data_IF_141731150487
#
_entry.id   IF_141731150487
#
_cell.length_a   1.000
_cell.length_b   1.000
_cell.length_c   1.000
_cell.angle_alpha   90.00
_cell.angle_beta   90.00
_cell.angle_gamma   90.00
#
_symmetry.space_group_name_H-M   'P 1'
#
loop_
_entity.id
_entity.type
_entity.pdbx_description
1 polymer ?
#
# COMPACT_ATOMS: atom_id res chain seq x y z
N UNK A 1 -4.76 38.60 32.97
CA UNK A 1 -4.97 40.11 32.11
C UNK A 1 -5.90 39.73 30.68
N UNK A 2 -6.41 40.15 30.70
CA UNK A 2 -7.58 39.94 29.30
C UNK A 2 -6.80 41.21 28.83
N UNK A 3 -7.16 40.96 27.94
CA UNK A 3 -7.80 42.23 26.23
C UNK A 3 -8.29 41.16 25.33
N UNK A 4 -9.46 40.45 24.97
CA UNK A 4 -10.16 41.02 24.00
C UNK A 4 -11.11 41.74 23.61
N UNK A 5 -11.51 42.17 22.83
CA UNK A 5 -12.66 42.67 22.29
C UNK A 5 -13.57 42.45 21.18
N UNK A 6 -14.70 41.77 21.64
CA UNK A 6 -15.79 42.55 22.26
C UNK A 6 -16.62 42.07 23.09
N UNK A 7 -17.37 42.71 23.92
CA UNK A 7 -18.87 42.53 24.74
C UNK A 7 -19.00 43.30 25.07
N UNK A 8 -20.49 43.56 24.87
CA UNK A 8 -21.42 44.77 24.91
C UNK A 8 -22.66 43.87 25.88
N UNK A 9 -23.34 44.61 27.12
CA UNK A 9 -23.26 44.33 28.10
C UNK A 9 -24.76 44.92 28.37
N UNK A 10 -25.47 44.13 29.23
CA UNK A 10 -26.91 44.57 30.06
C UNK A 10 -26.46 43.94 31.60
N UNK A 11 -26.75 43.95 33.07
CA UNK A 11 -27.09 45.33 33.81
C UNK A 11 -27.71 44.46 34.53
N UNK A 12 -27.40 45.24 36.12
CA UNK A 12 -27.83 45.46 37.04
C UNK A 12 -26.57 45.98 38.38
N UNK A 13 -26.95 46.80 38.99
CA UNK A 13 -26.37 47.48 39.35
C UNK A 13 -25.87 47.32 41.24
N UNK A 14 -24.43 47.50 41.54
CA UNK A 14 -24.62 48.64 43.12
C UNK A 14 -23.22 48.91 43.07
N UNK A 15 -23.49 50.59 43.52
CA UNK A 15 -22.13 51.02 44.68
C UNK A 15 -20.72 51.80 43.98
N UNK A 16 -21.00 53.10 43.78
CA UNK A 16 -20.11 54.34 44.42
C UNK A 16 -19.00 54.48 43.30
N UNK A 17 -18.98 55.80 43.32
CA UNK A 17 -17.72 57.05 42.77
C UNK A 17 -17.11 56.32 41.59
N UNK A 18 -16.57 57.44 40.24
CA UNK A 18 -16.86 58.77 40.24
C UNK A 18 -16.76 59.29 38.98
N UNK A 19 -17.63 60.35 38.83
CA UNK A 19 -17.54 61.42 37.58
C UNK A 19 -16.61 61.57 36.58
N UNK A 20 -16.80 61.49 35.24
CA UNK A 20 -17.35 62.77 34.52
C UNK A 20 -18.01 62.38 33.14
N UNK A 21 -18.80 62.34 32.57
CA UNK A 21 -19.21 62.96 31.48
C UNK A 21 -19.23 61.92 30.21
N UNK A 22 -19.50 61.30 29.09
CA UNK A 22 -21.20 61.46 28.48
C UNK A 22 -21.87 61.05 27.89
N UNK A 23 -22.91 60.74 27.84
CA UNK A 23 -24.06 60.62 26.76
C UNK A 23 -24.06 59.50 25.90
N UNK A 24 -24.84 57.68 25.26
CA UNK A 24 -26.43 58.34 24.95
C UNK A 24 -26.35 57.09 24.04
N UNK A 25 -26.51 56.17 23.69
CA UNK A 25 -28.26 55.92 23.02
C UNK A 25 -28.28 54.95 22.08
N UNK A 26 -28.84 54.27 21.65
CA UNK A 26 -29.25 52.73 21.56
C UNK A 26 -29.73 52.05 20.04
N UNK A 27 -29.25 50.86 20.26
CA UNK A 27 -30.04 49.89 19.71
C UNK A 27 -30.12 49.33 17.94
N UNK A 28 -30.36 48.37 17.25
CA UNK A 28 -30.88 47.43 16.07
C UNK A 28 -29.40 47.28 14.96
N UNK A 29 -29.89 45.74 14.89
CA UNK A 29 -29.21 45.11 12.94
C UNK A 29 -27.59 44.95 13.07
N UNK A 30 -27.09 44.21 13.10
CA UNK A 30 -26.44 43.55 12.40
C UNK A 30 -26.80 43.39 11.00
N UNK A 31 -26.34 43.38 9.71
CA UNK A 31 -26.73 43.34 8.48
C UNK A 31 -25.37 42.19 7.82
N UNK A 32 -25.99 41.34 6.87
CA UNK A 32 -24.90 40.51 6.58
C UNK A 32 -23.31 41.34 5.68
N UNK A 33 -22.60 40.48 6.17
CA UNK A 33 -21.27 41.34 4.91
C UNK A 33 -21.22 41.01 3.79
N UNK A 34 -20.24 41.12 2.52
CA UNK A 34 -20.88 41.13 1.30
C UNK A 34 -20.28 40.35 0.44
N UNK A 35 -20.11 39.10 0.05
CA UNK A 35 -19.22 38.74 -1.58
C UNK A 35 -19.77 39.26 -2.63
N UNK A 36 -19.60 40.27 -2.71
CA UNK A 36 -19.26 40.80 -4.76
C UNK A 36 -18.28 41.64 -4.52
N UNK A 37 -17.32 41.60 -5.59
CA UNK A 37 -17.50 41.91 -7.17
C UNK A 37 -16.30 41.48 -7.99
N UNK A 38 -16.44 40.38 -8.81
CA UNK A 38 -15.86 40.29 -10.03
C UNK A 38 -17.04 40.34 -11.24
N UNK A 39 -17.05 41.21 -11.91
CA UNK A 39 -17.80 41.05 -12.99
C UNK A 39 -17.16 40.81 -14.54
N UNK A 40 -17.28 39.82 -15.20
CA UNK A 40 -17.64 39.42 -16.37
C UNK A 40 -17.69 37.89 -16.44
N UNK A 41 -19.29 37.40 -15.98
CA UNK A 41 -19.66 36.22 -16.79
C UNK A 41 -19.16 34.90 -16.41
N UNK A 42 -18.24 34.77 -15.48
CA UNK A 42 -17.67 33.55 -14.57
C UNK A 42 -18.68 33.17 -14.08
N UNK A 43 -19.45 32.18 -13.93
CA UNK A 43 -20.34 31.29 -13.37
C UNK A 43 -19.92 31.16 -11.43
N UNK A 44 -20.04 31.90 -11.09
CA UNK A 44 -19.61 32.08 -9.05
C UNK A 44 -20.17 30.94 -8.85
N UNK A 45 -18.83 30.19 -7.97
CA UNK A 45 -19.89 29.09 -7.25
C UNK A 45 -19.71 29.71 -5.56
N UNK A 46 -20.32 28.84 -5.03
CA UNK A 46 -21.36 29.55 -3.67
C UNK A 46 -20.65 28.62 -2.92
N UNK A 47 -19.76 29.21 -1.96
CA UNK A 47 -19.55 28.80 -0.45
C UNK A 47 -20.69 27.69 0.35
N UNK A 48 -20.54 26.45 0.61
CA UNK A 48 -21.48 25.54 1.15
C UNK A 48 -21.33 25.58 2.41
N UNK A 49 -22.18 24.84 3.16
CA UNK A 49 -21.74 24.80 4.73
C UNK A 49 -20.77 23.30 4.72
N UNK A 50 -20.00 23.49 5.76
CA UNK A 50 -18.39 22.49 5.51
C UNK A 50 -19.41 21.44 6.08
N UNK A 51 -18.72 20.01 5.51
CA UNK A 51 -19.46 18.63 5.59
C UNK A 51 -18.36 18.40 6.91
N UNK A 52 -18.85 16.84 7.92
CA UNK A 52 -18.04 16.56 8.31
C UNK A 52 -18.12 15.10 8.01
N UNK A 53 -16.69 14.68 7.41
CA UNK A 53 -16.67 13.31 6.34
C UNK A 53 -16.42 12.50 7.53
N UNK A 54 -16.82 11.40 7.61
CA UNK A 54 -16.37 10.08 8.30
C UNK A 54 -14.88 9.66 8.18
N UNK A 55 -14.55 9.26 9.99
CA UNK A 55 -13.01 8.99 9.67
C UNK A 55 -12.48 7.51 8.99
N UNK A 56 -13.81 6.93 8.68
CA UNK A 56 -13.63 5.45 7.85
C UNK A 56 -13.14 5.98 6.69
N UNK A 57 -14.00 6.86 5.89
CA UNK A 57 -13.94 7.62 4.78
C UNK A 57 -12.40 7.94 4.20
N UNK A 58 -12.09 8.80 5.02
CA UNK A 58 -10.68 9.60 5.54
C UNK A 58 -9.29 8.35 5.55
N UNK A 59 -9.65 7.27 6.59
CA UNK A 59 -8.90 6.41 6.25
C UNK A 59 -8.49 5.70 4.57
N UNK A 60 -9.70 5.38 4.50
CA UNK A 60 -9.90 4.68 3.34
C UNK A 60 -9.16 4.93 2.34
N UNK A 61 -8.68 6.84 2.25
CA UNK A 61 -8.77 7.27 1.23
C UNK A 61 -7.13 7.75 1.96
N UNK A 62 -7.15 7.58 2.97
CA UNK A 62 -5.09 7.78 3.17
C UNK A 62 -4.46 6.47 2.96
N UNK A 63 -5.15 5.04 3.00
CA UNK A 63 -4.66 4.16 2.80
C UNK A 63 -4.41 3.84 1.05
N UNK A 64 -5.03 4.47 0.53
CA UNK A 64 -5.30 4.41 -1.15
C UNK A 64 -4.07 5.06 -1.89
N UNK A 65 -3.84 6.66 -1.04
CA UNK A 65 -3.10 7.78 -1.10
C UNK A 65 -1.92 7.76 -0.84
N UNK A 66 -0.82 7.30 0.41
CA UNK A 66 0.10 7.51 1.31
C UNK A 66 0.88 8.33 0.70
N UNK A 67 1.64 9.19 1.06
CA UNK A 67 2.69 9.86 0.66
C UNK A 67 3.74 9.25 0.28
N UNK A 68 4.18 10.18 -0.94
CA UNK A 68 5.65 9.30 -1.53
C UNK A 68 5.74 7.37 -2.23
N UNK A 69 4.10 7.53 -2.18
CA UNK A 69 3.65 5.86 -3.09
C UNK A 69 3.27 6.48 -4.41
N UNK A 70 3.72 6.09 -5.26
CA UNK A 70 3.71 6.00 -6.85
C UNK A 70 2.25 5.36 -6.85
N UNK A 71 1.06 6.43 -7.47
CA UNK A 71 -0.64 5.59 -7.43
C UNK A 71 -0.52 4.57 -8.84
N UNK A 72 0.42 5.04 -10.21
CA UNK A 72 0.57 3.97 -11.55
C UNK A 72 1.05 2.90 -10.87
N UNK A 73 1.54 2.75 -9.99
CA UNK A 73 2.28 1.34 -9.39
C UNK A 73 1.31 0.62 -8.29
N UNK A 74 1.23 1.09 -7.16
CA UNK A 74 0.21 1.06 -6.59
C UNK A 74 -1.50 0.42 -6.30
N UNK A 75 -1.77 1.59 -7.53
CA UNK A 75 -3.34 1.41 -8.18
C UNK A 75 -3.31 1.95 -9.64
N UNK A 76 -2.94 1.06 -10.29
CA UNK A 76 -2.83 1.37 -11.60
C UNK A 76 -3.88 1.55 -12.24
N UNK A 77 -5.58 1.19 -11.48
CA UNK A 77 -6.60 1.07 -12.00
C UNK A 77 -6.84 2.68 -12.10
N UNK A 78 -6.79 3.61 -10.65
CA UNK A 78 -7.13 4.49 -10.60
C UNK A 78 -7.00 5.55 -11.49
N UNK A 79 -6.10 5.09 -12.17
CA UNK A 79 -5.11 5.79 -13.33
C UNK A 79 -5.10 5.41 -14.80
N UNK A 80 -6.22 4.08 -15.10
CA UNK A 80 -6.34 3.37 -16.03
C UNK A 80 -7.19 4.31 -17.37
N UNK A 81 -6.35 4.04 -18.26
CA UNK A 81 -7.25 5.05 -19.38
C UNK A 81 -8.90 4.67 -19.08
N UNK A 82 -8.91 3.34 -18.89
CA UNK A 82 -10.55 3.51 -18.75
C UNK A 82 -11.41 3.63 -17.51
N UNK A 83 -10.68 4.41 -16.90
CA UNK A 83 -11.10 4.89 -15.71
C UNK A 83 -11.01 6.98 -16.20
N UNK A 84 -12.37 7.26 -16.26
CA UNK A 84 -12.25 8.55 -16.43
C UNK A 84 -12.53 9.56 -15.26
N UNK A 85 -12.12 10.41 -15.47
CA UNK A 85 -11.66 11.30 -14.37
C UNK A 85 -12.26 12.73 -14.48
N UNK A 86 -13.44 12.62 -15.56
CA UNK A 86 -14.26 13.86 -15.60
C UNK A 86 -15.75 13.20 -15.86
N UNK A 87 -16.24 13.97 -14.68
CA UNK A 87 -17.61 13.03 -14.15
C UNK A 87 -18.57 13.39 -15.12
N UNK A 88 -19.39 12.38 -15.46
CA UNK A 88 -20.88 12.53 -16.28
C UNK A 88 -22.03 12.55 -15.67
N UNK A 89 -22.48 13.69 -15.80
CA UNK A 89 -23.48 14.54 -15.46
C UNK A 89 -24.93 13.38 -16.27
N UNK A 90 -25.75 12.73 -15.47
CA UNK A 90 -26.21 11.44 -16.12
C UNK A 90 -28.13 11.85 -15.76
N UNK A 91 -28.26 12.51 -14.87
CA UNK A 91 -29.55 13.60 -14.05
C UNK A 91 -29.42 14.58 -14.06
N UNK A 92 -30.39 15.79 -14.37
CA UNK A 92 -30.04 16.93 -13.60
C UNK A 92 -29.88 16.86 -11.81
N UNK A 93 -28.90 17.41 -11.62
CA UNK A 93 -28.08 17.24 -10.24
C UNK A 93 -27.49 18.77 -9.82
N UNK A 94 -27.62 18.80 -8.65
CA UNK A 94 -26.98 20.10 -8.17
C UNK A 94 -25.60 19.10 -7.53
N UNK A 95 -24.74 20.33 -7.75
CA UNK A 95 -22.92 19.39 -7.63
C UNK A 95 -22.24 19.95 -6.61
N UNK A 96 -21.28 19.45 -5.41
CA UNK A 96 -20.40 20.19 -4.74
C UNK A 96 -19.43 19.63 -5.10
N UNK A 97 -18.20 19.97 -4.55
CA UNK A 97 -16.46 20.14 -4.10
C UNK A 97 -16.51 20.35 -2.98
N UNK A 98 -15.54 19.05 -2.36
CA UNK A 98 -15.57 18.93 -0.71
C UNK A 98 -14.15 19.04 -0.87
N UNK A 99 -13.30 20.11 -0.01
CA UNK A 99 -11.73 19.17 0.41
C UNK A 99 -11.57 18.59 0.80
N UNK A 100 -10.52 17.51 0.94
CA UNK A 100 -10.39 16.23 1.58
C UNK A 100 -9.03 16.59 2.34
N UNK A 101 -7.93 16.86 1.74
CA UNK A 101 -6.49 16.56 2.04
C UNK A 101 -5.40 17.85 1.12
N UNK A 102 -3.96 18.05 1.80
CA UNK A 102 -3.42 18.50 0.79
C UNK A 102 -1.96 17.66 1.30
N UNK A 103 -0.78 17.12 0.11
CA UNK A 103 0.00 16.54 0.48
C UNK A 103 1.07 17.85 -0.11
N UNK A 104 0.97 18.66 -0.77
CA UNK A 104 1.90 19.22 -1.59
C UNK A 104 2.49 20.62 -0.80
N UNK A 105 3.42 20.81 -1.49
CA UNK A 105 4.23 22.78 -1.13
C UNK A 105 3.96 23.69 -1.95
N UNK A 106 2.84 23.77 -3.23
CA UNK A 106 2.80 24.45 -3.56
C UNK A 106 1.15 24.86 -3.11
N UNK A 107 1.10 26.55 -3.50
CA UNK A 107 0.11 26.74 -3.18
C UNK A 107 -1.15 26.74 -4.62
N UNK A 108 -1.39 25.50 -4.62
CA UNK A 108 -2.24 24.98 -5.76
C UNK A 108 -3.62 25.64 -5.83
N UNK A 109 -4.38 26.10 -7.15
CA UNK A 109 -5.79 26.62 -7.27
C UNK A 109 -6.31 25.43 -7.77
N UNK A 110 -7.06 25.06 -7.55
CA UNK A 110 -8.59 24.05 -7.72
C UNK A 110 -9.98 24.57 -8.41
N UNK A 111 -9.63 24.08 -9.82
CA UNK A 111 -11.03 24.57 -10.28
C UNK A 111 -11.56 23.00 -11.42
N UNK A 112 -12.58 23.94 -11.80
CA UNK A 112 -13.35 23.40 -12.78
C UNK A 112 -13.67 23.91 -13.96
N UNK A 113 -14.19 22.91 -15.28
CA UNK A 113 -14.84 23.56 -16.48
C UNK A 113 -15.94 22.26 -16.66
N UNK A 114 -16.62 22.64 -17.69
CA UNK A 114 -17.49 22.27 -18.18
C UNK A 114 -17.68 21.69 -19.58
N UNK A 115 -18.25 20.72 -20.56
CA UNK A 115 -18.18 20.65 -21.61
C UNK A 115 -19.32 19.58 -22.19
N UNK A 116 -19.95 19.53 -23.53
CA UNK A 116 -20.96 18.35 -23.73
C UNK A 116 -20.03 16.74 -23.27
N UNK A 117 -20.99 15.59 -22.92
CA UNK A 117 -20.40 14.26 -23.19
C UNK A 117 -20.22 14.02 -24.81
N UNK A 118 -19.10 13.57 -24.97
CA UNK A 118 -18.26 13.57 -26.43
C UNK A 118 -17.82 14.31 -26.62
N UNK A 119 -17.25 15.55 -26.31
CA UNK A 119 -16.45 16.71 -27.06
C UNK A 119 -16.07 17.35 -25.72
N UNK A 120 -15.03 16.96 -25.52
CA UNK A 120 -13.98 17.81 -24.69
C UNK A 120 -13.29 19.17 -25.54
N UNK A 121 -12.72 19.35 -24.35
CA UNK A 121 -11.76 20.68 -24.97
C UNK A 121 -10.63 20.14 -25.57
N UNK A 122 -10.25 20.71 -27.24
CA UNK A 122 -8.84 20.55 -27.92
C UNK A 122 -7.62 20.75 -27.34
N UNK A 123 -7.90 21.92 -26.84
CA UNK A 123 -6.87 22.90 -26.63
C UNK A 123 -7.27 24.01 -25.22
N UNK A 124 -6.18 24.53 -24.63
CA UNK A 124 -6.02 24.68 -23.25
C UNK A 124 -6.96 26.15 -23.36
N UNK A 125 -6.81 27.13 -24.59
CA UNK A 125 -7.91 28.16 -24.63
C UNK A 125 -9.20 27.99 -24.80
N UNK A 126 -9.79 26.11 -24.91
CA UNK A 126 -11.43 26.30 -25.09
C UNK A 126 -11.56 25.64 -23.89
N UNK A 127 -10.56 25.82 -22.82
CA UNK A 127 -11.15 25.64 -20.98
C UNK A 127 -11.56 26.83 -21.09
N UNK A 128 -13.22 26.90 -20.57
CA UNK A 128 -13.60 28.03 -19.31
C UNK A 128 -13.51 27.51 -17.98
N UNK A 129 -12.70 28.31 -17.42
CA UNK A 129 -11.76 28.19 -16.20
C UNK A 129 -12.76 28.71 -15.34
N UNK A 130 -13.19 27.83 -14.19
CA UNK A 130 -14.32 28.39 -12.78
C UNK A 130 -13.59 27.83 -11.57
N UNK A 131 -12.61 29.01 -10.95
CA UNK A 131 -12.26 28.51 -9.92
C UNK A 131 -13.39 27.83 -8.33
N UNK A 132 -12.82 26.74 -7.67
CA UNK A 132 -13.35 26.24 -6.64
C UNK A 132 -12.65 27.32 -5.15
N UNK A 133 -11.28 26.54 -5.20
CA UNK A 133 -10.67 27.43 -4.47
C UNK A 133 -9.72 27.48 -4.64
N UNK A 134 -9.03 29.14 -4.06
CA UNK A 134 -8.23 30.13 -4.98
C UNK A 134 -6.93 29.33 -4.32
N UNK A 135 -6.97 28.94 -2.94
CA UNK A 135 -5.49 28.51 -2.46
C UNK A 135 -6.19 26.84 -1.68
N UNK A 136 -5.53 26.25 -2.34
CA UNK A 136 -6.08 24.45 -2.11
C UNK A 136 -5.12 23.72 -1.32
N UNK A 137 -4.25 24.63 -0.02
CA UNK A 137 -3.38 24.51 1.09
C UNK A 137 -4.22 24.39 2.17
N UNK A 138 -4.15 23.59 3.04
CA UNK A 138 -4.40 22.80 3.91
C UNK A 138 -4.48 23.71 5.63
N UNK A 139 -4.90 23.81 6.50
CA UNK A 139 -4.92 24.98 7.45
C UNK A 139 -3.62 24.35 8.05
N UNK A 140 -2.66 25.12 9.13
CA UNK A 140 -1.33 24.36 9.22
C UNK A 140 -0.12 24.39 8.32
N UNK A 141 -0.58 24.67 7.00
CA UNK A 141 0.52 24.70 5.88
C UNK A 141 0.50 26.33 5.44
N UNK A 142 0.18 26.24 4.47
CA UNK A 142 0.32 27.90 3.78
C UNK A 142 -1.14 28.67 3.42
N UNK A 143 -1.96 27.78 4.01
CA UNK A 143 -3.43 27.71 3.45
C UNK A 143 -4.26 28.22 4.36
N UNK A 144 -5.72 28.01 4.90
CA UNK A 144 -6.77 27.88 5.21
C UNK A 144 -7.86 27.19 5.37
N UNK A 145 -7.65 26.02 4.65
CA UNK A 145 -8.34 25.23 3.96
C UNK A 145 -8.74 23.71 5.31
N UNK A 146 -9.99 23.41 5.85
CA UNK A 146 -9.98 22.32 6.42
C UNK A 146 -10.51 21.28 5.74
N UNK A 147 -10.60 19.86 6.20
CA UNK A 147 -10.63 18.59 6.04
C UNK A 147 -12.56 18.78 6.18
N UNK A 148 -13.12 18.83 4.67
CA UNK A 148 -14.99 19.07 4.35
C UNK A 148 -15.54 20.19 4.19
N UNK A 149 -14.29 21.21 4.24
CA UNK A 149 -14.96 22.65 3.26
C UNK A 149 -15.27 22.35 2.19
N UNK A 150 -16.29 23.07 1.80
CA UNK A 150 -17.25 22.47 0.88
C UNK A 150 -17.57 23.60 0.18
N UNK A 151 -17.71 23.20 -1.13
CA UNK A 151 -18.33 24.42 -2.19
C UNK A 151 -19.80 23.97 -3.29
N UNK A 152 -20.47 24.71 -3.31
CA UNK A 152 -21.64 24.20 -4.35
C UNK A 152 -21.21 24.98 -5.74
N UNK A 153 -21.39 23.90 -7.15
CA UNK A 153 -20.82 24.44 -8.16
C UNK A 153 -22.25 25.10 -8.83
N UNK A 154 -22.91 24.20 -8.65
CA UNK A 154 -24.35 24.55 -9.36
C UNK A 154 -25.55 23.53 -9.58
N UNK A 155 -26.21 23.48 -10.59
CA UNK A 155 -27.01 22.47 -11.28
C UNK A 155 -26.49 22.67 -12.28
N UNK A 156 -26.33 21.00 -13.11
CA UNK A 156 -26.07 20.52 -14.34
C UNK A 156 -27.55 19.86 -14.72
N UNK A 157 -27.35 20.08 -15.95
CA UNK A 157 -28.09 19.01 -16.73
C UNK A 157 -27.32 17.50 -17.55
N UNK A 158 -28.35 16.85 -17.70
CA UNK A 158 -27.67 15.26 -17.83
C UNK A 158 -27.05 15.63 -19.48
N UNK A 159 -26.04 14.69 -19.21
CA UNK A 159 -25.19 14.57 -20.63
C UNK A 159 -23.85 16.64 -20.74
N UNK A 160 -23.92 16.62 -19.07
CA UNK A 160 -22.98 17.65 -18.69
C UNK A 160 -21.51 16.58 -18.38
N UNK A 161 -20.69 17.05 -19.18
CA UNK A 161 -19.23 16.57 -18.31
C UNK A 161 -18.51 17.65 -17.24
N UNK A 162 -18.08 17.01 -16.14
CA UNK A 162 -17.01 17.93 -15.73
C UNK A 162 -15.62 17.57 -15.39
N UNK A 163 -15.12 18.44 -15.78
CA UNK A 163 -13.62 18.01 -15.60
C UNK A 163 -12.70 19.19 -14.71
N UNK A 164 -11.86 19.08 -14.14
CA UNK A 164 -10.98 19.81 -13.29
C UNK A 164 -9.57 20.08 -13.64
N UNK A 165 -8.89 21.42 -13.44
CA UNK A 165 -8.10 21.69 -13.40
C UNK A 165 -7.00 22.40 -12.65
N UNK A 166 -5.76 22.03 -12.29
CA UNK A 166 -4.77 21.93 -10.70
C UNK A 166 -4.06 23.76 -11.49
N UNK A 167 -3.55 24.72 -11.10
CA UNK A 167 -2.80 25.38 -11.02
C UNK A 167 -1.79 25.15 -10.30
N UNK A 168 -0.57 24.60 -10.73
CA UNK A 168 0.79 24.69 -9.78
C UNK A 168 0.88 25.77 -9.24
N UNK A 169 0.86 25.74 -8.07
CA UNK A 169 1.47 27.28 -7.62
C UNK A 169 0.60 28.73 -7.62
N UNK A 170 -0.71 28.14 -7.76
CA UNK A 170 -1.85 29.13 -8.45
C UNK A 170 -1.79 30.55 -8.11
N UNK A 171 -1.47 30.37 -6.05
CA UNK A 171 -2.19 31.34 -5.43
C UNK A 171 -0.42 32.09 -5.16
N UNK A 172 -0.59 33.28 -5.46
CA UNK A 172 0.36 34.64 -4.71
C UNK A 172 0.61 34.84 -3.26
N UNK A 173 0.08 34.50 -2.59
CA UNK A 173 -0.91 35.13 -1.37
C UNK A 173 -1.98 36.45 -1.39
N UNK A 174 -1.78 36.74 -2.26
CA UNK A 174 -3.03 37.82 -2.57
C UNK A 174 -4.21 37.44 -3.66
N UNK A 175 -3.95 36.89 -4.88
CA UNK A 175 -4.88 36.73 -6.06
C UNK A 175 -4.46 35.62 -6.38
N UNK A 176 -5.36 34.84 -7.49
CA UNK A 176 -4.83 33.74 -8.65
C UNK A 176 -4.37 34.21 -9.29
N UNK A 177 -3.11 33.42 -9.84
CA UNK A 177 -2.09 33.89 -11.30
C UNK A 177 -2.47 32.48 -11.97
N UNK A 178 -4.16 32.48 -12.70
CA UNK A 178 -3.91 31.21 -13.97
C UNK A 178 -2.87 31.63 -15.23
N UNK A 179 -1.76 31.98 -14.98
CA UNK A 179 -0.89 32.04 -16.44
C UNK A 179 0.27 31.26 -15.70
N UNK A 180 0.30 30.39 -14.76
CA UNK A 180 1.13 29.19 -14.52
C UNK A 180 0.70 27.85 -15.15
N UNK A 181 1.61 27.01 -14.90
CA UNK A 181 1.15 25.94 -15.14
C UNK A 181 0.08 25.51 -14.76
N UNK A 182 -0.90 24.55 -15.36
CA UNK A 182 -1.54 23.85 -15.16
C UNK A 182 -1.98 22.80 -15.63
N UNK A 183 -2.88 21.72 -14.91
CA UNK A 183 -2.47 19.96 -15.23
C UNK A 183 -4.16 20.18 -15.20
N UNK A 184 -4.92 19.73 -15.65
CA UNK A 184 -6.08 19.12 -16.56
C UNK A 184 -6.75 17.80 -16.16
N UNK A 185 -7.71 17.33 -16.17
CA UNK A 185 -8.23 15.92 -16.10
C UNK A 185 -8.75 15.36 -17.29
N UNK A 186 -8.68 16.32 -18.75
CA UNK A 186 -8.51 16.27 -19.53
C UNK A 186 -6.88 15.47 -20.29
N UNK A 187 -6.39 14.70 -20.07
CA UNK A 187 -5.32 14.25 -20.37
C UNK A 187 -4.28 14.84 -21.73
N UNK A 188 -5.34 15.42 -22.72
CA UNK A 188 -4.80 15.81 -24.30
C UNK A 188 -4.29 17.46 -23.87
N UNK A 189 -4.68 17.75 -22.73
CA UNK A 189 -4.57 19.57 -22.29
C UNK A 189 -3.23 19.78 -21.40
N UNK A 190 -2.82 18.19 -20.98
CA UNK A 190 -1.66 18.71 -20.25
C UNK A 190 0.14 18.37 -21.30
N UNK A 191 0.78 19.02 -20.78
CA UNK A 191 2.44 19.22 -21.41
C UNK A 191 3.19 18.17 -21.66
N UNK A 192 2.95 17.10 -20.89
CA UNK A 192 3.87 16.12 -21.23
C UNK A 192 3.94 15.08 -22.59
N UNK A 193 5.18 14.99 -22.93
CA UNK A 193 5.56 14.61 -24.49
C UNK A 193 4.76 13.21 -24.76
N UNK A 194 4.98 12.04 -23.28
CA UNK A 194 4.28 10.91 -23.32
C UNK A 194 2.99 10.74 -23.14
N UNK A 195 1.92 10.04 -23.81
CA UNK A 195 0.76 10.16 -23.16
C UNK A 195 0.49 9.22 -21.70
N UNK A 196 1.42 8.65 -21.57
CA UNK A 196 1.23 8.21 -20.25
C UNK A 196 1.24 8.97 -19.06
N UNK A 197 2.32 9.59 -19.46
CA UNK A 197 2.81 10.88 -18.17
C UNK A 197 1.61 11.97 -18.03
N UNK A 198 0.41 12.19 -19.26
CA UNK A 198 0.12 13.07 -18.99
C UNK A 198 -1.47 13.31 -18.44
N UNK A 199 -1.53 12.11 -17.35
CA UNK A 199 -2.35 12.17 -16.26
C UNK A 199 -1.63 12.36 -15.27
N UNK A 200 -2.50 13.75 -14.99
CA UNK A 200 -2.72 14.02 -13.30
C UNK A 200 -3.61 14.13 -12.66
N UNK A 201 -4.15 13.28 -12.53
CA UNK A 201 -5.86 12.97 -11.89
C UNK A 201 -6.22 11.59 -11.54
N UNK A 202 -5.86 11.19 -10.69
CA UNK A 202 -6.53 9.94 -10.27
C UNK A 202 -8.09 9.99 -9.61
N UNK A 203 -9.08 8.68 -10.24
CA UNK A 203 -10.22 8.80 -9.32
C UNK A 203 -10.76 7.63 -8.70
N UNK A 204 -11.46 7.40 -7.67
CA UNK A 204 -12.09 6.42 -7.51
C UNK A 204 -13.34 6.64 -6.59
N UNK A 205 -14.34 5.43 -6.74
CA UNK A 205 -15.76 5.71 -6.59
C UNK A 205 -15.85 5.44 -4.91
N UNK A 206 -16.22 6.11 -3.72
CA UNK A 206 -16.32 5.49 -2.59
C UNK A 206 -17.80 5.05 -2.17
N UNK A 207 -17.85 3.70 -2.13
CA UNK A 207 -19.45 2.81 -1.91
C UNK A 207 -20.18 3.43 -0.85
N UNK A 208 -19.67 3.89 0.14
CA UNK A 208 -20.24 3.63 1.65
C UNK A 208 -20.70 5.19 1.80
N UNK A 209 -19.27 6.26 1.06
CA UNK A 209 -19.55 7.57 1.32
C UNK A 209 -20.54 7.86 0.06
N UNK A 210 -20.99 7.00 -0.92
CA UNK A 210 -21.06 7.44 -2.33
C UNK A 210 -21.07 8.65 -2.59
N UNK A 211 -19.67 9.04 -3.02
CA UNK A 211 -19.00 10.05 -3.87
C UNK A 211 -18.30 9.86 -4.53
N UNK A 212 -17.36 10.75 -5.66
CA UNK A 212 -16.09 10.51 -6.14
C UNK A 212 -15.26 10.74 -5.29
N UNK A 213 -14.02 10.40 -5.42
CA UNK A 213 -12.57 10.63 -4.83
C UNK A 213 -11.58 10.93 -6.21
N UNK A 214 -11.06 12.48 -6.29
CA UNK A 214 -10.13 12.84 -7.20
C UNK A 214 -9.10 13.04 -6.76
N UNK A 215 -7.80 13.14 -6.82
CA UNK A 215 -6.72 13.61 -6.58
C UNK A 215 -5.67 13.96 -7.52
N UNK A 216 -5.10 15.16 -7.13
CA UNK A 216 -4.14 15.69 -8.40
C UNK A 216 -2.73 15.16 -7.98
N UNK A 217 -1.70 15.19 -9.09
CA UNK A 217 -0.17 15.16 -8.86
C UNK A 217 -0.37 16.67 -9.31
N UNK A 218 0.50 17.92 -8.86
CA UNK A 218 0.82 19.33 -8.89
C UNK A 218 2.51 19.43 -9.88
N UNK A 219 2.80 17.87 -9.96
CA UNK A 219 4.09 18.29 -10.52
C UNK A 219 4.09 17.86 -12.07
N UNK A 220 5.39 18.09 -12.97
CA UNK A 220 5.52 17.72 -14.18
C UNK A 220 6.30 15.81 -13.94
N UNK A 221 5.09 14.92 -14.31
CA UNK A 221 5.11 13.60 -14.28
C UNK A 221 6.30 12.64 -15.13
N UNK A 222 6.68 13.98 -16.21
CA UNK A 222 8.26 13.52 -17.15
C UNK A 222 9.45 14.43 -16.23
N UNK A 223 9.17 14.88 -14.99
CA UNK A 223 10.37 14.81 -14.15
C UNK A 223 11.07 13.99 -13.28
N UNK A 224 11.99 13.59 -13.19
CA UNK A 224 12.64 12.55 -12.36
C UNK A 224 12.55 12.60 -10.80
N UNK A 225 12.23 13.48 -10.22
CA UNK A 225 11.70 14.40 -8.88
C UNK A 225 10.43 13.49 -8.92
N UNK A 226 9.36 13.28 -9.82
CA UNK A 226 8.04 13.67 -9.22
C UNK A 226 7.74 11.77 -8.68
N UNK A 227 7.11 12.00 -7.40
CA UNK A 227 6.79 10.51 -6.56
C UNK A 227 5.62 9.86 -7.14
N UNK A 228 4.71 10.55 -7.72
CA UNK A 228 3.87 10.23 -8.48
C UNK A 228 2.06 9.55 -7.77
N UNK A 229 1.95 10.40 -6.35
CA UNK A 229 1.29 9.98 -5.34
C UNK A 229 0.39 10.66 -5.85
N UNK A 230 0.10 11.53 -6.88
CA UNK A 230 -1.46 12.45 -6.37
C UNK A 230 -2.22 12.74 -5.63
N UNK A 231 -0.99 13.32 -4.04
CA UNK A 231 -2.15 13.64 -3.18
C UNK A 231 -2.13 15.00 -2.87
N UNK A 232 -0.89 15.50 -3.67
CA UNK A 232 -1.04 16.65 -3.38
C UNK A 232 -2.16 17.85 -2.84
N UNK A 233 -3.12 17.79 -3.88
CA UNK A 233 -4.71 18.37 -3.71
C UNK A 233 -5.67 16.89 -3.59
N UNK A 234 -5.97 16.28 -2.62
CA UNK A 234 -7.20 15.53 -2.91
C UNK A 234 -8.43 15.99 -2.13
N UNK A 235 -9.35 16.04 -2.72
CA UNK A 235 -11.07 16.31 -3.35
C UNK A 235 -11.99 15.34 -3.08
N UNK A 236 -12.87 15.79 -3.18
CA UNK A 236 -14.27 14.89 -3.47
C UNK A 236 -15.63 15.47 -4.19
N UNK A 237 -16.13 14.56 -4.97
CA UNK A 237 -17.66 15.27 -5.66
C UNK A 237 -18.85 14.59 -5.14
N UNK A 238 -19.87 15.14 -5.01
CA UNK A 238 -21.27 14.62 -4.75
C UNK A 238 -22.20 15.27 -5.16
N UNK A 239 -23.07 14.34 -5.76
CA UNK A 239 -24.10 14.91 -6.57
C UNK A 239 -25.52 15.01 -5.24
N UNK A 240 -26.70 15.90 -6.19
CA UNK A 240 -28.31 15.63 -5.29
C UNK A 240 -28.92 15.56 -6.49
N UNK A 241 -29.85 14.02 -7.11
CA UNK A 241 -29.64 13.28 -6.46
C UNK A 241 -28.38 12.66 -6.71
N UNK A 242 -27.99 11.57 -5.71
CA UNK A 242 -26.48 11.25 -5.35
C UNK A 242 -25.89 10.38 -6.92
N UNK A 243 -27.43 9.88 -7.24
CA UNK A 243 -27.64 8.97 -9.14
C UNK A 243 -27.47 9.67 -9.77
N UNK A 244 -27.15 11.48 -9.90
CA UNK A 244 -26.67 12.16 -10.87
C UNK A 244 -25.58 12.25 -11.43
N UNK A 245 -25.16 11.58 -11.15
CA UNK A 245 -23.81 11.24 -11.83
C UNK A 245 -23.40 10.24 -11.86
N UNK A 246 -22.21 9.60 -13.17
CA UNK A 246 -21.97 8.40 -12.77
C UNK A 246 -20.82 8.16 -11.98
N UNK A 247 -21.12 6.95 -11.00
CA UNK A 247 -20.23 6.39 -10.02
C UNK A 247 -18.57 6.37 -10.65
N UNK A 248 -18.37 5.67 -12.16
CA UNK A 248 -16.95 5.82 -12.45
C UNK A 248 -16.11 4.49 -12.17
N UNK A 249 -15.21 4.22 -12.64
CA UNK A 249 -14.36 3.97 -12.14
C UNK A 249 -13.89 2.67 -10.99
N UNK A 250 -12.86 2.25 -10.33
CA UNK A 250 -12.64 1.43 -9.27
C UNK A 250 -13.12 2.22 -8.46
N UNK A 251 -13.26 1.01 -6.84
CA UNK A 251 -14.43 1.54 -5.81
C UNK A 251 -13.25 1.65 -4.32
N UNK A 252 -13.59 2.21 -3.21
CA UNK A 252 -13.21 2.50 -1.82
C UNK A 252 -14.31 2.26 -1.27
N UNK A 253 -13.52 1.27 -0.26
CA UNK A 253 -12.75 0.49 0.32
C UNK A 253 -12.08 -0.48 -1.46
N UNK A 254 -11.13 -0.84 -1.32
CA UNK A 254 -10.73 -1.80 -3.09
C UNK A 254 -11.05 -3.07 -2.30
N UNK A 255 -12.01 -3.46 -2.85
CA UNK A 255 -12.76 -4.87 -2.91
C UNK A 255 -11.80 -6.30 -3.29
N UNK A 256 -11.26 -6.11 -4.31
CA UNK A 256 -9.61 -6.49 -4.98
C UNK A 256 -8.87 -5.70 -5.19
N UNK A 257 -7.82 -5.94 -4.67
CA UNK A 257 -6.26 -5.05 -5.27
C UNK A 257 -5.76 -5.84 -6.32
N UNK A 258 -5.56 -5.78 -7.86
CA UNK A 258 -5.08 -6.15 -8.81
C UNK A 258 -3.54 -6.37 -8.39
N UNK A 259 -2.97 -7.55 -8.93
CA UNK A 259 -1.75 -7.69 -8.92
C UNK A 259 -0.97 -7.26 -10.32
N UNK A 260 0.29 -6.30 -10.02
CA UNK A 260 0.85 -6.01 -11.49
C UNK A 260 1.45 -7.36 -11.73
N UNK A 261 1.31 -7.36 -13.27
CA UNK A 261 2.41 -7.90 -14.38
C UNK A 261 3.59 -8.01 -14.27
N UNK A 262 4.39 -8.73 -12.97
CA UNK A 262 5.64 -8.65 -12.28
C UNK A 262 5.41 -6.90 -11.93
N UNK A 263 6.16 -7.01 -10.72
CA UNK A 263 6.63 -5.69 -9.43
C UNK A 263 7.63 -5.33 -10.32
N UNK A 264 7.59 -3.90 -10.62
CA UNK A 264 8.64 -2.82 -11.39
C UNK A 264 9.54 -3.08 -9.93
N UNK A 265 9.13 -3.13 -8.57
CA UNK A 265 10.03 -3.09 -7.35
C UNK A 265 11.20 -3.87 -7.31
N UNK A 266 11.78 -4.34 -6.45
CA UNK A 266 12.85 -4.62 -6.23
C UNK A 266 12.75 -5.62 -5.10
N UNK A 267 11.72 -6.68 -4.93
CA UNK A 267 10.67 -7.14 -4.07
C UNK A 267 11.90 -8.11 -3.75
N UNK A 268 12.01 -8.03 -2.18
CA UNK A 268 13.33 -9.10 -1.97
C UNK A 268 12.52 -10.46 -0.91
N UNK A 269 11.88 -11.00 -1.14
CA UNK A 269 11.07 -12.00 -0.45
C UNK A 269 10.06 -12.07 -0.71
N UNK A 270 9.23 -13.46 -1.12
CA UNK A 270 7.95 -14.28 -0.88
C UNK A 270 7.20 -13.59 -0.48
N UNK A 271 7.62 -13.36 1.15
CA UNK A 271 6.61 -12.89 2.27
C UNK A 271 6.19 -11.22 1.85
N UNK A 272 7.48 -10.43 1.31
CA UNK A 272 6.75 -8.41 0.76
C UNK A 272 6.16 -9.14 -0.54
N UNK A 273 6.62 -10.37 -1.32
CA UNK A 273 5.78 -10.33 -2.76
C UNK A 273 4.03 -10.69 -2.53
N UNK A 274 3.74 -11.38 -0.99
CA UNK A 274 2.25 -12.09 -0.94
C UNK A 274 1.65 -10.80 -0.09
N UNK A 275 2.66 -9.98 0.86
CA UNK A 275 1.86 -8.52 1.52
C UNK A 275 1.58 -8.02 0.67
N UNK A 276 2.16 -7.72 -0.67
CA UNK A 276 1.85 -6.90 -1.85
C UNK A 276 1.07 -6.92 -2.81
N UNK A 277 0.83 -8.55 -2.88
CA UNK A 277 -0.09 -9.03 -3.96
C UNK A 277 -0.75 -10.38 -3.18
N UNK A 278 -1.71 -10.66 -2.68
CA UNK A 278 -2.25 -11.73 -1.57
C UNK A 278 -2.85 -12.65 -1.92
N UNK A 279 -3.21 -11.97 -3.99
CA UNK A 279 -4.17 -13.07 -4.66
C UNK A 279 -2.70 -14.06 -5.24
N UNK A 280 -2.11 -13.99 -5.05
CA UNK A 280 -1.02 -14.73 -6.07
C UNK A 280 -0.60 -16.30 -5.26
N UNK A 281 -0.85 -17.22 -6.28
CA UNK A 281 -0.58 -18.70 -5.82
C UNK A 281 0.56 -19.01 -5.83
N UNK A 282 0.79 -20.05 -5.85
CA UNK A 282 2.43 -20.32 -5.40
C UNK A 282 3.00 -20.89 -6.98
N UNK A 283 4.14 -20.59 -7.08
CA UNK A 283 5.02 -20.38 -8.29
C UNK A 283 6.35 -19.75 -8.27
N UNK A 284 6.62 -19.61 -9.40
CA UNK A 284 8.43 -19.18 -9.68
C UNK A 284 8.17 -17.89 -9.92
N UNK A 285 8.33 -16.43 -8.92
CA UNK A 285 8.87 -15.45 -8.81
C UNK A 285 10.25 -14.74 -9.21
N UNK A 286 10.47 -13.53 -9.85
CA UNK A 286 11.61 -12.97 -9.41
C UNK A 286 11.58 -12.03 -8.67
N UNK A 287 12.48 -12.69 -7.68
CA UNK A 287 13.21 -10.95 -6.63
C UNK A 287 14.32 -11.41 -6.38
N UNK A 288 14.73 -9.99 -5.62
CA UNK A 288 16.13 -9.39 -5.84
C UNK A 288 16.31 -8.97 -4.17
N UNK A 289 16.51 -10.29 -3.60
CA UNK A 289 17.03 -9.88 -2.18
C UNK A 289 17.99 -9.20 -2.04
N UNK A 290 19.18 -9.24 -2.77
CA UNK A 290 20.84 -8.71 -2.33
C UNK A 290 20.85 -7.05 -2.72
N UNK A 291 19.64 -6.45 -3.46
CA UNK A 291 19.71 -5.09 -3.92
C UNK A 291 20.87 -4.97 -5.20
N UNK A 292 20.44 -6.25 -6.06
CA UNK A 292 21.80 -6.20 -7.04
C UNK A 292 21.09 -6.49 -8.82
N UNK A 293 20.77 -8.08 -8.87
CA UNK A 293 20.18 -8.34 -9.66
C UNK A 293 18.94 -9.10 -9.38
N UNK A 294 18.05 -8.75 -9.88
CA UNK A 294 16.22 -9.65 -9.57
C UNK A 294 17.17 -11.47 -10.23
N UNK A 295 16.41 -12.72 -10.08
CA UNK A 295 16.80 -13.98 -9.76
C UNK A 295 15.37 -14.49 -9.68
N UNK A 296 15.36 -15.62 -10.21
CA UNK A 296 13.97 -16.59 -9.82
C UNK A 296 14.15 -17.53 -8.35
N UNK A 297 12.92 -17.12 -7.89
CA UNK A 297 12.47 -17.77 -6.24
C UNK A 297 11.53 -18.54 -6.61
N UNK A 298 11.18 -19.57 -5.92
CA UNK A 298 10.08 -20.51 -6.14
C UNK A 298 9.66 -19.98 -4.52
N UNK A 299 7.84 -19.33 -4.76
CA UNK A 299 6.88 -18.60 -3.78
C UNK A 299 6.48 -19.95 -3.50
N UNK A 300 6.10 -20.64 -2.13
CA UNK A 300 4.84 -20.95 -1.51
C UNK A 300 3.89 -20.01 -1.09
N UNK A 301 3.08 -19.64 -1.78
CA UNK A 301 2.07 -18.43 -1.21
C UNK A 301 0.74 -18.86 -0.48
N UNK A 302 1.06 -20.24 -0.21
CA UNK A 302 -0.49 -21.32 -0.02
C UNK A 302 -0.28 -21.87 1.44
N UNK A 303 0.82 -22.33 1.94
CA UNK A 303 1.13 -23.08 2.81
C UNK A 303 0.98 -22.52 4.30
N UNK A 304 0.37 -22.34 5.30
CA UNK A 304 0.49 -22.10 6.59
C UNK A 304 0.24 -20.54 6.63
N UNK A 305 -0.23 -19.91 5.61
CA UNK A 305 -0.81 -18.44 5.33
C UNK A 305 0.05 -17.66 4.52
N UNK A 306 0.75 -18.66 3.10
CA UNK A 306 1.77 -17.72 1.88
C UNK A 306 3.14 -17.27 2.53
N UNK A 307 3.85 -16.28 1.68
CA UNK A 307 4.90 -15.89 2.22
C UNK A 307 6.09 -16.62 1.88
N UNK A 308 6.12 -18.01 1.62
CA UNK A 308 7.20 -18.77 1.60
C UNK A 308 8.49 -18.73 0.83
N UNK A 309 9.87 -18.49 0.82
CA UNK A 309 10.96 -18.58 -0.38
C UNK A 309 11.53 -19.51 0.25
N UNK A 310 11.18 -20.66 -1.16
CA UNK A 310 11.75 -21.98 -1.08
C UNK A 310 13.07 -22.16 -1.02
N UNK A 311 14.07 -23.01 -0.30
CA UNK A 311 15.09 -23.15 -0.46
C UNK A 311 15.21 -24.33 -1.68
N UNK A 312 14.33 -25.22 -1.88
CA UNK A 312 14.69 -25.92 -2.78
C UNK A 312 14.01 -27.34 -2.25
N UNK A 313 13.69 -28.65 -3.04
CA UNK A 313 13.50 -29.74 -2.62
C UNK A 313 14.01 -30.99 -3.22
N UNK A 314 14.29 -31.86 -3.04
CA UNK A 314 14.51 -33.33 -3.12
C UNK A 314 14.43 -34.59 -2.70
N UNK A 315 14.85 -35.73 -3.53
CA UNK A 315 14.90 -37.00 -2.94
C UNK A 315 15.35 -37.38 -1.22
N UNK A 316 14.31 -38.01 -0.68
CA UNK A 316 14.41 -38.71 1.06
C UNK A 316 16.10 -39.16 0.93
N UNK A 317 16.36 -39.51 -0.11
CA UNK A 317 17.92 -40.32 -0.28
C UNK A 317 19.35 -39.16 -0.86
N UNK A 318 18.79 -38.28 -1.25
CA UNK A 318 19.56 -36.64 -1.52
C UNK A 318 19.95 -36.28 -0.48
N UNK A 319 21.91 -36.30 -1.24
CA UNK A 319 22.75 -35.63 -0.06
C UNK A 319 23.29 -34.13 -0.24
N UNK A 320 22.54 -33.18 -0.55
CA UNK A 320 22.61 -32.05 -1.18
C UNK A 320 22.41 -30.73 -0.10
N UNK A 321 23.19 -29.97 0.40
CA UNK A 321 22.03 -28.78 0.78
C UNK A 321 21.62 -28.29 0.07
N UNK A 322 20.14 -28.12 0.64
CA UNK A 322 19.72 -26.72 0.44
C UNK A 322 19.52 -25.41 0.89
N UNK A 323 19.23 -24.11 -0.04
CA UNK A 323 19.40 -22.71 0.67
C UNK A 323 20.95 -22.33 0.66
N UNK A 324 21.98 -23.09 0.44
CA UNK A 324 23.19 -22.72 0.65
C UNK A 324 24.05 -22.04 -1.13
N UNK A 325 23.87 -23.11 -2.00
CA UNK A 325 24.31 -22.55 -3.31
C UNK A 325 22.80 -23.34 -4.31
N UNK A 326 22.86 -22.64 -5.49
CA UNK A 326 22.04 -22.63 -6.68
C UNK A 326 22.31 -23.46 -7.44
N UNK A 327 21.33 -24.42 -7.65
CA UNK A 327 21.50 -25.64 -9.09
C UNK A 327 19.79 -26.13 -9.42
N UNK A 328 20.13 -26.23 -10.63
CA UNK A 328 18.63 -27.09 -11.17
C UNK A 328 18.15 -25.51 -11.57
N UNK A 329 16.64 -26.00 -12.04
CA UNK A 329 15.74 -24.68 -11.96
C UNK A 329 15.04 -24.88 -10.58
N UNK A 330 14.32 -23.42 -10.40
CA UNK A 330 13.53 -23.63 -9.59
C UNK A 330 12.14 -23.78 -9.73
N UNK A 331 12.04 -24.94 -9.15
CA UNK A 331 10.48 -25.70 -9.31
C UNK A 331 10.34 -27.02 -9.99
N UNK A 332 11.68 -27.63 -10.43
CA UNK A 332 11.83 -28.73 -10.67
C UNK A 332 12.20 -29.85 -10.05
N UNK A 333 12.33 -31.19 -9.99
CA UNK A 333 11.90 -32.33 -8.71
C UNK A 333 13.56 -32.54 -7.80
N UNK A 334 14.47 -31.88 -8.38
CA UNK A 334 15.48 -31.92 -7.30
C UNK A 334 15.85 -30.22 -7.80
N UNK A 335 16.32 -29.02 -6.49
CA UNK A 335 16.50 -27.74 -6.73
C UNK A 335 16.89 -27.43 -5.62
N UNK A 336 17.70 -26.61 -5.92
CA UNK A 336 18.33 -25.05 -4.73
C UNK A 336 18.30 -24.21 -4.77
N UNK A 337 18.06 -22.98 -4.06
CA UNK A 337 18.19 -21.64 -4.50
C UNK A 337 19.27 -21.37 -3.28
N UNK A 338 20.19 -20.32 -3.41
CA UNK A 338 20.68 -19.75 -2.46
C UNK A 338 19.96 -18.73 -1.93
N UNK A 339 19.73 -18.90 -0.77
CA UNK A 339 19.38 -18.12 0.46
C UNK A 339 19.83 -16.47 0.85
N UNK A 340 21.24 -15.99 -0.01
CA UNK A 340 21.75 -15.37 0.47
C UNK A 340 21.17 -13.51 0.24
N UNK A 341 21.39 -12.89 1.73
CA UNK A 341 20.54 -11.64 1.35
C UNK A 341 18.82 -11.77 2.04
N UNK A 342 18.23 -13.08 2.52
CA UNK A 342 17.05 -12.83 3.07
C UNK A 342 17.21 -12.69 4.51
N UNK A 343 16.62 -12.16 4.97
CA UNK A 343 16.04 -11.96 6.38
C UNK A 343 14.74 -12.57 6.07
N UNK A 344 15.04 -13.54 7.26
CA UNK A 344 14.17 -14.47 7.88
C UNK A 344 13.68 -14.41 9.30
N UNK A 345 12.23 -14.51 9.85
CA UNK A 345 12.18 -15.18 11.24
C UNK A 345 11.49 -16.62 11.63
N UNK A 346 10.93 -17.59 10.29
CA UNK A 346 10.34 -18.23 10.31
C UNK A 346 10.87 -19.59 9.29
N UNK A 347 11.12 -20.56 9.67
CA UNK A 347 11.57 -21.77 8.70
C UNK A 347 10.39 -23.00 8.73
N UNK A 348 10.09 -22.97 7.40
CA UNK A 348 9.27 -24.66 7.16
C UNK A 348 9.88 -25.59 6.34
N UNK A 349 9.93 -27.00 7.49
CA UNK A 349 10.17 -27.54 6.60
C UNK A 349 9.30 -28.76 6.19
N UNK A 350 9.08 -29.41 5.32
CA UNK A 350 8.08 -29.91 4.33
C UNK A 350 8.34 -31.17 3.86
N UNK A 351 7.23 -32.09 3.49
CA UNK A 351 7.52 -33.07 2.63
C UNK A 351 6.06 -33.15 2.15
N UNK A 352 6.72 -32.81 0.52
CA UNK A 352 5.89 -32.67 -0.81
C UNK A 352 5.12 -34.10 -1.13
N UNK A 353 5.35 -35.11 -0.93
CA UNK A 353 4.75 -36.59 -0.81
C UNK A 353 3.30 -36.58 -0.57
N UNK A 354 3.65 -35.90 0.72
CA UNK A 354 2.92 -36.62 1.89
C UNK A 354 1.55 -35.35 2.39
N UNK A 355 2.23 -34.51 1.40
CA UNK A 355 1.67 -32.81 2.34
C UNK A 355 1.58 -32.52 3.88
N UNK A 356 2.90 -32.71 4.30
CA UNK A 356 3.11 -32.51 5.82
C UNK A 356 4.21 -31.64 5.77
N UNK A 357 4.22 -30.61 6.85
CA UNK A 357 5.34 -29.76 7.33
C UNK A 357 4.95 -29.06 8.35
N UNK A 358 6.21 -28.64 8.72
CA UNK A 358 6.54 -27.89 10.76
C UNK A 358 7.22 -27.04 10.32
N UNK A 359 6.24 -26.08 10.89
CA UNK A 359 7.12 -24.39 10.64
C UNK A 359 7.08 -23.97 12.26
N UNK A 360 8.40 -23.48 12.30
CA UNK A 360 9.10 -22.54 13.68
C UNK A 360 9.67 -21.46 13.35
N UNK A 361 9.29 -20.15 14.18
CA UNK A 361 9.81 -19.30 14.85
C UNK A 361 10.92 -18.91 15.56
N UNK A 362 11.91 -18.12 14.80
CA UNK A 362 13.12 -17.37 15.45
C UNK A 362 13.10 -15.85 15.35
N UNK A 363 14.12 -15.62 16.14
CA UNK A 363 14.68 -14.22 16.43
C UNK A 363 15.09 -13.77 14.87
N UNK A 364 14.60 -12.70 14.19
CA UNK A 364 15.02 -11.69 12.87
C UNK A 364 16.28 -12.06 12.78
N UNK A 365 17.00 -12.69 11.73
CA UNK A 365 17.91 -13.12 11.11
C UNK A 365 18.02 -12.71 9.59
N UNK A 366 19.49 -12.61 9.60
CA UNK A 366 20.05 -12.55 8.00
C UNK A 366 20.23 -14.11 7.41
N UNK A 367 19.96 -15.03 6.46
CA UNK A 367 20.08 -15.94 6.10
C UNK A 367 21.67 -15.93 5.92
N UNK A 368 22.76 -17.17 6.09
CA UNK A 368 24.34 -17.29 6.57
C UNK A 368 24.22 -18.62 6.97
N UNK A 369 25.30 -18.95 6.40
CA UNK A 369 26.17 -20.25 7.15
C UNK A 369 27.46 -20.11 6.79
N UNK A 370 28.57 -20.71 7.59
CA UNK A 370 29.94 -20.61 7.75
C UNK A 370 30.54 -21.73 8.48
N UNK A 371 29.55 -22.78 8.43
CA UNK A 371 29.58 -23.97 8.95
C UNK A 371 28.94 -25.55 7.92
N UNK A 372 29.65 -26.46 8.12
CA UNK A 372 28.70 -27.77 7.55
C UNK A 372 27.55 -27.81 7.69
N UNK A 373 27.01 -27.63 9.32
CA UNK A 373 26.13 -27.89 9.22
C UNK A 373 24.98 -26.80 9.74
N UNK A 374 23.81 -25.49 9.63
CA UNK A 374 23.30 -24.92 9.62
C UNK A 374 22.23 -24.98 11.23
N UNK A 375 22.28 -23.87 11.06
CA UNK A 375 21.94 -24.33 12.90
C UNK A 375 20.99 -22.38 13.17
N UNK A 376 19.89 -22.17 13.61
CA UNK A 376 19.27 -21.25 13.66
C UNK A 376 18.55 -21.61 15.04
N UNK A 377 18.38 -20.47 16.40
CA UNK A 377 17.25 -20.69 17.41
C UNK A 377 18.03 -21.58 18.41
N UNK A 378 17.25 -21.89 19.22
CA UNK A 378 18.02 -22.27 20.94
C UNK A 378 17.26 -23.90 21.02
N UNK A 379 17.36 -24.64 22.31
CA UNK A 379 17.31 -25.93 22.23
C UNK A 379 16.01 -26.19 22.29
N UNK A 380 15.39 -27.23 21.88
CA UNK A 380 13.89 -27.21 21.49
C UNK A 380 13.28 -26.44 20.62
N UNK A 381 13.70 -25.61 19.96
CA UNK A 381 12.88 -24.60 18.56
C UNK A 381 14.06 -24.53 18.00
N UNK A 382 15.28 -25.07 17.85
CA UNK A 382 16.50 -25.01 16.45
C UNK A 382 15.82 -25.87 15.47
N UNK A 383 16.02 -24.69 14.25
CA UNK A 383 16.11 -25.22 13.38
C UNK A 383 17.63 -26.09 12.67
N UNK A 384 17.40 -26.95 12.15
CA UNK A 384 19.00 -27.59 11.94
C UNK A 384 19.00 -27.98 9.99
N UNK A 385 19.93 -28.15 9.34
CA UNK A 385 20.22 -28.63 8.31
C UNK A 385 21.28 -29.05 8.30
N UNK A 386 22.35 -29.91 7.97
CA UNK A 386 23.54 -30.74 7.22
C UNK A 386 23.56 -31.91 7.40
N UNK A 387 25.03 -31.83 7.25
CA UNK A 387 25.52 -33.58 7.59
C UNK A 387 25.80 -34.13 8.82
N UNK A 388 25.33 -35.23 8.71
CA UNK A 388 25.65 -36.03 10.19
C UNK A 388 27.38 -36.79 10.12
N UNK A 389 28.63 -36.57 10.53
CA UNK A 389 29.56 -37.12 10.45
C UNK A 389 30.56 -36.18 9.90
N UNK A 390 31.56 -37.26 9.37
CA UNK A 390 33.03 -36.42 9.13
C UNK A 390 32.42 -35.25 7.14
N UNK A 391 33.61 -34.63 7.07
CA UNK A 391 33.25 -33.69 5.75
C UNK A 391 32.97 -34.80 4.80
N UNK A 392 33.25 -35.74 4.61
CA UNK A 392 32.89 -36.64 3.59
C UNK A 392 31.60 -37.64 3.43
N UNK A 393 30.78 -36.91 4.51
CA UNK A 393 29.02 -38.03 5.26
C UNK A 393 28.40 -38.02 4.05
N UNK A 394 27.77 -38.68 3.56
CA UNK A 394 26.90 -38.47 2.24
C UNK A 394 25.54 -38.79 3.18
N UNK A 395 25.46 -37.86 4.29
CA UNK A 395 23.62 -37.93 4.74
C UNK A 395 23.16 -36.34 4.92
N UNK A 396 22.23 -35.95 4.63
CA UNK A 396 21.69 -34.57 4.44
C UNK A 396 20.25 -34.64 5.50
N UNK A 397 20.60 -34.01 6.43
CA UNK A 397 19.34 -34.17 7.46
C UNK A 397 18.41 -32.76 7.43
N UNK A 398 17.16 -32.39 7.55
CA UNK A 398 16.76 -31.19 8.10
C UNK A 398 15.04 -30.97 8.41
N UNK A 399 15.47 -30.60 9.57
CA UNK A 399 14.18 -30.77 10.98
C UNK A 399 14.52 -28.99 11.66
N UNK A 400 13.20 -28.86 12.14
CA UNK A 400 12.95 -28.15 13.20
C UNK A 400 12.92 -28.44 14.61
N UNK A 401 12.72 -27.92 15.65
CA UNK A 401 12.54 -28.35 17.00
C UNK A 401 13.32 -29.05 17.33
N UNK A 402 14.77 -29.27 16.70
CA UNK A 402 15.67 -29.88 17.69
C UNK A 402 16.96 -28.83 18.56
N UNK A 403 16.90 -30.24 19.52
CA UNK A 403 17.52 -30.16 21.14
C UNK A 403 18.13 -31.27 21.33
N UNK A 404 19.68 -31.57 20.87
CA UNK A 404 20.49 -32.97 21.47
C UNK A 404 20.54 -32.19 22.99
N UNK A 405 20.14 -33.34 23.90
CA UNK A 405 20.64 -32.95 25.05
C UNK A 405 20.24 -31.39 25.96
N UNK A 406 19.05 -31.24 25.86
CA UNK A 406 18.76 -30.01 26.10
C UNK A 406 19.92 -28.78 25.46
N UNK A 407 20.75 -28.99 24.39
CA UNK A 407 21.86 -28.04 24.22
C UNK A 407 21.46 -28.24 21.82
N UNK A 408 22.42 -27.13 21.78
CA UNK A 408 22.04 -26.89 20.26
C UNK A 408 23.17 -27.12 19.97
N UNK A 409 24.19 -28.00 19.09
CA UNK A 409 25.33 -28.31 18.68
C UNK A 409 25.19 -28.31 17.32
N UNK A 410 26.49 -27.61 16.80
CA UNK A 410 26.40 -27.20 15.43
C UNK A 410 27.23 -28.86 14.47
N UNK A 411 27.45 -29.43 15.44
CA UNK A 411 28.77 -30.83 15.37
C UNK A 411 27.63 -31.53 14.50
N UNK A 412 26.10 -31.53 15.07
CA UNK A 412 25.10 -32.84 15.04
C UNK A 412 23.77 -32.48 14.12
N UNK A 413 23.86 -33.08 13.34
CA UNK A 413 22.79 -32.79 12.32
C UNK A 413 21.33 -33.53 12.56
N UNK A 414 19.90 -32.83 12.84
CA UNK A 414 18.91 -33.29 13.71
C UNK A 414 18.69 -34.30 14.49
N UNK A 415 20.07 -34.83 15.34
CA UNK A 415 20.09 -36.25 15.73
C UNK A 415 19.32 -35.93 17.00
N UNK A 416 18.70 -36.66 17.35
CA UNK A 416 18.37 -36.55 18.85
C UNK A 416 18.59 -37.75 19.89
N UNK A 417 19.02 -38.72 19.36
CA UNK A 417 19.39 -40.25 20.00
C UNK A 417 18.17 -40.53 20.71
N UNK A 418 16.96 -40.26 20.44
CA UNK A 418 15.59 -40.91 20.78
C UNK A 418 15.30 -39.95 21.99
N UNK A 419 15.59 -38.57 21.88
CA UNK A 419 15.25 -37.51 22.88
C UNK A 419 13.68 -36.41 22.50
N UNK A 420 13.15 -36.99 21.25
CA UNK A 420 12.04 -36.39 20.64
C UNK A 420 12.28 -35.37 20.23
N UNK A 421 11.18 -34.98 19.82
CA UNK A 421 11.04 -33.47 19.56
C UNK A 421 11.54 -32.73 17.92
N UNK A 422 12.79 -33.38 17.48
CA UNK A 422 13.01 -32.91 15.54
C UNK A 422 11.92 -33.44 14.92
N UNK A 423 11.52 -32.10 14.10
CA UNK A 423 10.36 -32.26 12.93
C UNK A 423 10.83 -32.40 11.78
N UNK A 424 10.63 -33.32 11.02
CA UNK A 424 10.98 -33.06 9.50
C UNK A 424 11.79 -34.33 8.94
N UNK A 425 12.91 -33.94 7.97
CA UNK A 425 13.58 -35.47 7.53
C UNK A 425 15.12 -34.99 8.16
N UNK A 426 14.83 -36.89 8.61
CA UNK A 426 16.03 -37.28 9.17
C UNK A 426 16.71 -38.73 7.99
N UNK A 427 18.05 -38.27 8.04
CA UNK A 427 18.89 -39.08 7.02
C UNK A 427 19.67 -40.27 7.41
N UNK A 428 19.77 -41.07 6.53
CA UNK A 428 20.88 -42.09 6.72
C UNK A 428 20.77 -42.53 8.12
N UNK A 429 20.20 -43.49 8.54
CA UNK A 429 20.17 -44.24 9.93
C UNK A 429 18.80 -43.60 10.59
N UNK A 430 17.94 -43.37 10.11
CA UNK A 430 16.75 -43.27 11.15
C UNK A 430 16.54 -44.49 12.20
N UNK A 431 16.84 -45.92 11.56
CA UNK A 431 16.48 -46.80 12.53
C UNK A 431 17.36 -46.87 13.76
N UNK A 432 18.40 -45.90 14.03
CA UNK A 432 19.12 -45.39 15.33
C UNK A 432 17.84 -44.21 16.10
N UNK A 433 17.28 -43.61 15.42
CA UNK A 433 16.76 -42.75 15.61
C UNK A 433 15.16 -43.12 15.69
N UNK A 434 14.76 -44.00 15.34
CA UNK A 434 13.39 -44.13 15.60
C UNK A 434 13.18 -45.68 16.26
N UNK A 435 12.25 -46.12 16.77
CA UNK A 435 12.02 -47.70 17.72
C UNK A 435 13.19 -48.50 16.56
N UNK A 436 13.38 -49.59 16.72
CA UNK A 436 14.41 -50.16 15.90
C UNK A 436 15.78 -50.55 16.28
N UNK A 437 16.80 -49.43 16.80
CA UNK A 437 18.10 -49.43 17.18
C UNK A 437 18.84 -50.42 15.94
N UNK A 438 19.05 -50.13 14.76
CA UNK A 438 19.51 -50.01 13.73
C UNK A 438 20.42 -49.28 12.99
N UNK A 439 21.45 -49.67 12.14
CA UNK A 439 22.28 -48.55 11.29
C UNK A 439 21.89 -49.29 10.28
N UNK A 440 21.01 -48.47 9.60
CA UNK A 440 20.04 -49.24 7.85
C UNK A 440 20.34 -48.96 6.93
N UNK A 441 21.08 -47.79 6.87
CA UNK A 441 20.92 -46.34 5.90
C UNK A 441 19.54 -46.20 5.39
N UNK A 442 18.64 -45.86 6.10
CA UNK A 442 17.27 -45.39 5.75
C UNK A 442 16.76 -43.87 6.48
N UNK A 443 16.43 -43.21 5.61
CA UNK A 443 15.54 -42.08 6.03
C UNK A 443 14.26 -42.48 6.93
N UNK A 444 13.79 -41.57 7.10
CA UNK A 444 12.80 -40.93 7.80
C UNK A 444 12.13 -39.81 7.91
N UNK A 445 10.91 -39.26 8.14
CA UNK A 445 10.05 -38.75 8.12
C UNK A 445 9.57 -38.07 9.65
N UNK A 446 9.90 -37.30 10.52
CA UNK A 446 9.85 -37.58 12.16
C UNK A 446 8.84 -36.62 12.44
N UNK A 447 7.35 -36.78 13.21
CA UNK A 447 6.91 -35.72 14.18
C UNK A 447 6.70 -35.49 15.46
N UNK A 448 8.47 -35.34 15.49
CA UNK A 448 8.83 -35.48 16.90
C UNK A 448 9.16 -36.04 17.85
N UNK A 449 7.79 -37.10 18.08
CA UNK A 449 7.68 -38.58 18.32
C UNK A 449 7.65 -39.81 18.04
N UNK A 450 7.49 -39.82 16.26
CA UNK A 450 7.81 -40.99 15.88
C UNK A 450 8.12 -40.69 14.19
N UNK A 451 8.90 -41.94 14.16
CA UNK A 451 9.35 -41.66 12.60
C UNK A 451 8.30 -42.69 11.61
N UNK A 452 7.87 -41.61 11.13
CA UNK A 452 7.42 -41.59 9.58
C UNK A 452 7.82 -42.21 8.70
N UNK A 453 7.21 -42.94 7.54
CA UNK A 453 7.71 -43.20 6.08
C UNK A 453 9.25 -44.10 6.15
N UNK A 454 9.76 -44.66 7.24
CA UNK A 454 10.91 -45.07 7.02
C UNK A 454 11.35 -45.86 5.90
N UNK A 455 12.14 -45.49 5.34
CA UNK A 455 12.67 -46.08 4.00
C UNK A 455 11.47 -45.85 2.86
N UNK A 456 10.30 -45.33 3.00
CA UNK A 456 9.73 -44.97 2.08
C UNK A 456 10.09 -43.68 1.17
N UNK A 457 10.45 -43.64 -0.08
CA UNK A 457 10.96 -42.88 -0.98
C UNK A 457 9.62 -41.48 -0.63
N UNK A 458 9.98 -40.48 -0.19
CA UNK A 458 9.73 -38.61 -0.64
C UNK A 458 10.44 -37.62 -1.05
N UNK A 459 9.46 -36.50 -1.42
CA UNK A 459 10.19 -35.59 -1.55
C UNK A 459 10.20 -34.69 -0.25
N UNK A 460 11.36 -34.33 -0.09
CA UNK A 460 11.38 -33.10 0.97
C UNK A 460 12.38 -31.83 0.83
N UNK A 461 12.05 -30.67 1.95
CA UNK A 461 12.37 -29.22 1.49
C UNK A 461 12.05 -28.27 2.41
N UNK A 462 12.84 -26.92 2.77
CA UNK A 462 12.60 -25.74 3.55
C UNK A 462 11.95 -25.14 3.02
N UNK A 463 11.97 -24.11 3.42
CA UNK A 463 11.55 -22.87 2.93
C UNK A 463 11.21 -21.91 4.16
N UNK A 464 11.64 -20.35 3.57
CA UNK A 464 12.34 -19.39 5.15
C UNK A 464 10.92 -18.11 4.68
N UNK A 465 10.72 -17.62 5.43
CA UNK A 465 9.68 -16.35 5.64
C UNK A 465 9.85 -15.60 6.68
#
# INVERSE_FOLDING_TARGET
>A
MRRNPYRLVAGAMFGFCAVVSGSCGPSEAHPPHPLETLSRGQSVVTAATPETLPSSFLSDIAEALPENQSVPVHHPDYVAPSNDPNILVTATADVWVTFVSEGATYRNTLGYFTYPDGSPPSTVEDVQKVVIFPNASAWGSTGELQTGDRVHLGSFSAGTRLGFFLVADGWDGTQVDLSKLTYYSVEALNPEAAESQRRHVMSAYHLAAQRRVLAFEDYDRAHEQVDDDFNDVVFTVQSNPVTGMDAGGPTLPETVKPCPEAPSASVHSCQELHQYCPSLGSGVYSLNPCDTQPSEYYCDMTTSGGGWTVAGWQASNAKTSLGVATRGTPGDEDWSKSLACLNFNSVMVFNRTFGESFTQSYAPSAWGYSQTNIAFGVAGTAFKQGTYGPDNSQIMMGCVNYGYRGNVYPEYACDSDGLGGAQGHLADYAGEYCAGARLDYTWAWSDGTTCRYRGVPYTWGFAVR
#
